data_IF_440816468576
#
_entry.id   IF_440816468576
#
_cell.length_a   1.000
_cell.length_b   1.000
_cell.length_c   1.000
_cell.angle_alpha   90.00
_cell.angle_beta   90.00
_cell.angle_gamma   90.00
#
_symmetry.space_group_name_H-M   'P 1'
#
loop_
_entity.id
_entity.type
_entity.pdbx_description
1 polymer ?
#
# COMPACT_ATOMS: atom_id res chain seq x y z
N UNK A 1 6.64 10.52 10.40
CA UNK A 1 5.57 10.55 10.05
C UNK A 1 5.72 11.32 8.63
N UNK A 2 6.89 12.27 8.52
CA UNK A 2 6.64 13.08 7.02
C UNK A 2 7.71 12.25 6.22
N UNK A 3 8.19 11.23 6.77
CA UNK A 3 9.60 10.60 5.89
C UNK A 3 8.76 9.76 5.00
N UNK A 4 7.42 9.64 4.73
CA UNK A 4 6.39 8.65 3.78
C UNK A 4 6.13 10.03 2.30
N UNK A 5 6.24 10.93 2.85
CA UNK A 5 6.13 12.18 2.02
C UNK A 5 7.14 12.47 1.04
N UNK A 6 8.39 12.40 0.73
CA UNK A 6 9.26 12.49 -0.23
C UNK A 6 9.21 11.03 -1.19
N UNK A 7 8.80 10.04 -0.74
CA UNK A 7 8.79 9.08 -1.35
C UNK A 7 7.49 8.47 -2.61
N UNK A 8 6.21 9.39 -1.80
CA UNK A 8 4.90 9.75 -2.39
C UNK A 8 4.86 10.26 -3.59
N UNK A 9 5.44 11.46 -3.31
CA UNK A 9 6.15 12.46 -4.31
C UNK A 9 6.77 12.16 -5.29
N UNK A 10 7.85 11.56 -5.03
CA UNK A 10 8.69 10.40 -6.11
C UNK A 10 7.54 9.40 -7.16
N UNK A 11 6.94 8.89 -6.29
CA UNK A 11 5.77 7.74 -7.04
C UNK A 11 4.69 8.85 -7.82
N UNK A 12 4.44 9.93 -7.88
CA UNK A 12 3.23 10.71 -8.08
C UNK A 12 4.24 11.04 -9.46
N UNK A 13 5.07 12.00 -9.32
CA UNK A 13 6.40 11.76 -9.96
C UNK A 13 6.47 11.14 -11.23
N UNK A 14 6.48 9.95 -10.86
CA UNK A 14 6.97 9.32 -12.14
C UNK A 14 6.12 8.57 -12.67
N UNK A 15 5.06 8.44 -11.81
CA UNK A 15 2.96 8.54 -12.62
C UNK A 15 2.93 9.50 -13.51
N UNK A 16 3.46 10.83 -13.36
CA UNK A 16 3.32 11.99 -14.38
C UNK A 16 3.79 12.05 -15.85
N UNK A 17 5.59 11.40 -15.41
CA UNK A 17 6.40 11.98 -16.52
C UNK A 17 5.98 10.26 -17.00
N UNK A 18 5.40 9.04 -16.73
CA UNK A 18 4.73 8.26 -17.54
C UNK A 18 3.80 8.02 -18.54
N UNK A 19 2.87 9.24 -17.59
CA UNK A 19 1.63 9.33 -18.80
C UNK A 19 2.11 9.82 -19.91
N UNK A 20 3.33 10.77 -19.92
CA UNK A 20 3.59 11.36 -21.39
C UNK A 20 4.78 10.84 -21.92
N UNK A 21 5.34 9.89 -21.71
CA UNK A 21 7.03 8.42 -22.01
C UNK A 21 6.44 7.64 -22.82
N UNK A 22 5.08 7.50 -23.17
CA UNK A 22 5.15 6.56 -24.20
C UNK A 22 6.05 5.11 -23.70
N UNK A 23 7.02 4.15 -24.48
CA UNK A 23 7.59 3.15 -23.59
C UNK A 23 8.25 3.51 -22.80
N UNK A 24 8.64 4.63 -22.17
CA UNK A 24 9.38 4.59 -20.73
C UNK A 24 8.10 4.68 -19.66
N UNK A 25 6.80 4.81 -19.75
CA UNK A 25 6.00 4.48 -19.11
C UNK A 25 5.92 2.92 -18.05
N UNK A 26 6.30 1.81 -18.85
CA UNK A 26 6.60 0.99 -18.07
C UNK A 26 7.77 1.21 -16.95
N UNK A 27 8.89 1.48 -17.17
CA UNK A 27 9.86 1.54 -16.35
C UNK A 27 9.80 3.10 -14.92
N UNK A 28 8.89 4.17 -15.53
CA UNK A 28 8.89 4.83 -14.74
C UNK A 28 7.03 4.41 -13.81
N UNK A 29 6.45 3.40 -14.23
CA UNK A 29 5.59 2.81 -13.47
C UNK A 29 6.07 1.47 -12.45
N UNK A 30 6.95 1.31 -12.89
CA UNK A 30 7.90 0.01 -11.83
C UNK A 30 8.60 1.14 -10.82
N UNK A 31 9.42 1.65 -11.23
CA UNK A 31 9.90 2.92 -9.84
C UNK A 31 8.69 3.69 -9.22
N UNK A 32 7.48 4.15 -9.54
CA UNK A 32 6.50 4.53 -8.91
C UNK A 32 6.10 3.56 -8.13
N UNK A 33 6.10 2.33 -8.56
CA UNK A 33 5.45 0.85 -7.26
C UNK A 33 6.28 0.37 -6.49
N UNK A 34 7.63 0.81 -6.77
CA UNK A 34 8.70 0.98 -5.94
C UNK A 34 8.45 1.79 -4.80
N UNK A 35 8.45 2.75 -5.11
CA UNK A 35 8.33 4.46 -4.29
C UNK A 35 7.02 4.02 -3.50
N UNK A 36 5.62 4.05 -3.96
CA UNK A 36 4.98 3.65 -3.22
C UNK A 36 5.17 2.46 -2.42
N UNK A 37 6.15 1.42 -2.14
CA UNK A 37 5.88 0.47 -1.61
C UNK A 37 7.03 1.17 -0.11
N UNK A 38 7.65 1.94 -0.75
CA UNK A 38 8.88 2.24 0.02
C UNK A 38 7.98 3.16 1.30
N UNK A 39 7.15 4.17 0.53
CA UNK A 39 6.16 4.99 1.47
C UNK A 39 5.06 3.74 2.16
N UNK A 40 4.54 2.89 1.90
CA UNK A 40 4.15 2.06 2.75
C UNK A 40 4.38 1.63 3.79
N UNK A 41 5.90 0.85 3.38
CA UNK A 41 6.79 0.49 4.76
C UNK A 41 6.56 1.48 6.12
N UNK A 42 7.21 2.55 5.82
CA UNK A 42 7.60 3.58 6.07
C UNK A 42 6.10 4.39 6.94
N UNK A 43 5.47 4.05 6.65
CA UNK A 43 4.03 4.61 6.70
C UNK A 43 3.18 3.57 7.56
N UNK A 44 3.37 2.35 7.49
CA UNK A 44 2.70 1.43 8.60
C UNK A 44 3.70 1.17 9.30
N UNK A 45 5.27 1.54 10.00
CA UNK A 45 5.96 1.52 10.80
C UNK A 45 5.67 2.99 11.29
N UNK A 46 5.42 4.03 10.96
CA UNK A 46 5.15 5.12 11.38
C UNK A 46 3.60 5.33 12.29
N UNK A 47 2.70 4.44 11.63
CA UNK A 47 1.21 4.18 11.93
C UNK A 47 1.77 3.54 13.72
N UNK A 48 2.26 2.11 13.23
CA UNK A 48 2.40 1.38 14.66
C UNK A 48 2.77 2.34 15.57
N UNK A 49 4.34 2.86 15.47
CA UNK A 49 4.83 3.28 16.57
C UNK A 49 3.74 4.74 16.74
N UNK A 50 2.83 5.61 16.12
CA UNK A 50 2.00 6.35 16.34
C UNK A 50 1.09 5.81 17.83
N UNK A 51 0.66 4.92 17.06
CA UNK A 51 -0.53 4.35 18.18
C UNK A 51 -0.03 3.32 19.14
N UNK A 52 1.43 3.78 20.08
CA UNK A 52 1.80 2.89 21.07
C UNK A 52 2.36 1.50 20.32
N UNK A 53 2.43 1.05 19.56
CA UNK A 53 3.24 -0.21 19.20
C UNK A 53 4.99 -0.19 19.17
N UNK A 54 5.73 -1.08 19.42
CA UNK A 54 7.16 -0.84 19.53
C UNK A 54 7.59 -2.06 17.97
N UNK A 55 8.44 -1.37 17.29
CA UNK A 55 9.32 -1.71 16.04
C UNK A 55 10.26 -2.03 16.61
N UNK A 56 10.94 -3.14 16.38
CA UNK A 56 12.32 -3.78 16.63
C UNK A 56 13.56 -2.60 15.96
N UNK A 57 13.26 -2.58 14.50
CA UNK A 57 13.69 -1.56 13.31
C UNK A 57 14.08 -0.67 13.85
N UNK A 58 13.16 -0.16 14.50
CA UNK A 58 13.35 1.73 14.66
C UNK A 58 14.55 1.92 14.99
N UNK A 59 15.89 1.41 15.64
CA UNK A 59 16.93 1.76 15.61
C UNK A 59 18.37 1.06 14.79
N UNK A 60 17.42 0.65 13.61
CA UNK A 60 18.31 -0.05 12.64
C UNK A 60 19.21 0.70 11.47
N UNK A 61 19.92 0.68 11.31
CA UNK A 61 20.89 1.69 9.85
C UNK A 61 19.98 1.36 9.17
N UNK A 62 20.43 2.45 7.78
CA UNK A 62 19.33 2.62 7.04
C UNK A 62 19.45 1.27 5.42
N UNK A 63 20.78 0.82 5.86
CA UNK A 63 21.13 -0.59 4.91
C UNK A 63 20.35 -2.09 5.62
N UNK A 64 20.24 -2.04 6.84
CA UNK A 64 18.84 -3.27 7.40
C UNK A 64 17.59 -2.63 7.20
N UNK A 65 17.35 -1.48 7.25
CA UNK A 65 16.17 -1.09 6.45
C UNK A 65 15.85 -2.06 5.07
N UNK A 66 16.81 -1.42 3.98
CA UNK A 66 16.58 -1.65 2.43
C UNK A 66 16.76 -2.95 2.44
N UNK A 67 17.55 -3.76 3.41
CA UNK A 67 17.62 -5.37 2.56
C UNK A 67 15.94 -6.02 3.47
N UNK A 68 15.72 -5.29 4.16
CA UNK A 68 14.15 -5.72 4.89
C UNK A 68 13.18 -5.17 4.09
N UNK A 69 12.94 -4.42 3.46
CA UNK A 69 12.26 -3.81 2.22
C UNK A 69 12.25 -4.44 1.15
N UNK A 70 13.78 -4.54 0.81
CA UNK A 70 13.75 -5.55 -0.35
C UNK A 70 13.37 -7.58 -0.22
N UNK A 71 13.86 -7.65 0.84
CA UNK A 71 12.94 -9.01 1.12
C UNK A 71 11.36 -8.84 1.39
N UNK A 72 10.86 -7.98 2.00
CA UNK A 72 9.25 -7.79 1.81
C UNK A 72 8.99 -7.72 0.28
N UNK A 73 9.23 -6.72 -0.67
CA UNK A 73 8.90 -6.57 -1.64
C UNK A 73 9.33 -8.05 -2.74
N UNK A 74 10.07 -8.94 -2.52
CA UNK A 74 10.38 -9.96 -3.38
C UNK A 74 8.83 -11.08 -2.89
N UNK A 75 8.65 -11.02 -1.54
CA UNK A 75 7.41 -11.95 -1.40
C UNK A 75 6.59 -11.40 -2.00
N UNK A 76 6.12 -9.84 -1.40
CA UNK A 76 4.83 -9.12 -2.26
C UNK A 76 4.80 -9.10 -3.99
N UNK A 77 5.75 -9.27 -4.75
CA UNK A 77 6.58 -9.58 -5.99
C UNK A 77 5.52 -11.34 -6.26
N UNK A 78 6.57 -12.31 -5.60
CA UNK A 78 5.90 -13.55 -5.61
C UNK A 78 4.49 -13.92 -5.40
N UNK A 79 3.83 -13.25 -4.55
CA UNK A 79 2.28 -13.20 -4.53
C UNK A 79 1.69 -12.34 -5.77
N UNK A 80 2.14 -11.30 -6.26
CA UNK A 80 1.47 -10.86 -7.42
C UNK A 80 1.51 -11.66 -8.53
N UNK A 81 2.58 -12.54 -8.49
CA UNK A 81 2.88 -13.55 -10.16
C UNK A 81 1.88 -14.83 -9.50
N UNK A 82 2.10 -15.27 -8.39
CA UNK A 82 0.98 -16.05 -8.09
C UNK A 82 -0.48 -16.34 -8.48
N UNK A 83 -0.99 -14.74 -7.80
CA UNK A 83 -2.46 -14.66 -8.23
C UNK A 83 -2.39 -14.47 -9.55
N UNK A 84 -1.38 -13.69 -10.59
CA UNK A 84 -1.75 -13.44 -11.76
C UNK A 84 -1.53 -14.65 -12.66
N UNK A 85 -1.13 -16.40 -12.14
CA UNK A 85 -0.82 -17.26 -12.96
C UNK A 85 -2.17 -17.81 -12.59
N UNK A 86 -2.59 -17.74 -11.57
CA UNK A 86 -3.68 -18.48 -10.85
C UNK A 86 -4.86 -18.08 -11.80
N UNK A 87 -4.87 -16.88 -11.84
CA UNK A 87 -6.33 -15.83 -12.60
C UNK A 87 -5.87 -16.47 -14.02
N UNK A 88 -4.98 -16.56 -14.81
CA UNK A 88 -4.87 -16.78 -16.16
C UNK A 88 -4.95 -17.88 -16.13
N UNK A 89 -4.84 -18.86 -15.40
CA UNK A 89 -5.05 -21.20 -15.51
C UNK A 89 -6.29 -20.89 -15.50
N UNK A 90 -7.24 -20.09 -14.39
CA UNK A 90 -8.67 -20.17 -14.59
C UNK A 90 -9.28 -19.15 -15.66
N UNK A 91 -8.44 -19.02 -16.62
CA UNK A 91 -9.63 -18.56 -18.34
C UNK A 91 -9.28 -16.94 -18.22
N UNK A 92 -9.29 -16.32 -17.58
CA UNK A 92 -9.77 -15.01 -17.47
C UNK A 92 -7.86 -13.96 -17.52
N UNK A 93 -7.33 -14.27 -18.78
CA UNK A 93 -6.40 -13.88 -19.40
C UNK A 93 -6.57 -11.94 -19.11
N UNK A 94 -7.83 -11.92 -19.62
CA UNK A 94 -7.63 -10.25 -19.20
C UNK A 94 -7.76 -9.54 -17.65
N UNK A 95 -8.18 -10.21 -16.64
CA UNK A 95 -7.55 -9.77 -15.06
C UNK A 95 -6.33 -10.00 -14.85
N UNK A 96 -5.47 -10.81 -15.78
CA UNK A 96 -4.31 -11.05 -15.27
C UNK A 96 -3.06 -9.45 -15.12
N UNK A 97 -3.13 -8.39 -15.65
CA UNK A 97 -2.41 -7.37 -15.46
C UNK A 97 -3.08 -6.49 -14.73
N UNK A 98 -4.40 -6.33 -14.10
CA UNK A 98 -4.65 -6.19 -13.03
C UNK A 98 -4.37 -6.81 -12.16
N UNK A 99 -4.13 -8.38 -11.83
CA UNK A 99 -3.34 -9.00 -10.23
C UNK A 99 -1.98 -8.14 -10.27
N UNK A 100 -1.06 -8.27 -11.81
CA UNK A 100 -0.07 -7.55 -11.42
C UNK A 100 0.20 -6.40 -10.82
N UNK A 101 -0.82 -5.26 -10.96
CA UNK A 101 -0.94 -3.84 -10.28
C UNK A 101 -1.27 -4.11 -9.27
N UNK A 102 -1.84 -4.97 -8.87
CA UNK A 102 -2.36 -5.22 -7.72
C UNK A 102 -1.51 -4.05 -6.31
N UNK A 103 -0.40 -4.05 -6.06
CA UNK A 103 0.25 -2.88 -5.31
C UNK A 103 0.05 -1.27 -5.80
N UNK A 104 0.27 -1.45 -6.80
CA UNK A 104 0.19 0.33 -7.77
C UNK A 104 -1.05 1.08 -7.33
N UNK A 105 -2.81 -0.21 -6.94
CA UNK A 105 -3.88 -0.14 -6.60
C UNK A 105 -3.72 0.79 -5.04
N UNK A 106 -2.63 0.40 -4.41
CA UNK A 106 -2.89 1.11 -2.78
C UNK A 106 -2.81 2.18 -2.95
N UNK A 107 -2.20 2.88 -3.68
CA UNK A 107 -1.63 4.84 -3.93
C UNK A 107 -2.73 5.16 -5.14
N UNK A 108 -2.62 4.04 -6.51
CA UNK A 108 -3.20 5.45 -7.77
C UNK A 108 -4.39 4.36 -7.90
N UNK A 109 -5.18 4.76 -8.61
CA UNK A 109 -6.93 4.43 -8.83
C UNK A 109 -6.55 2.96 -9.68
N UNK A 110 -7.16 1.91 -9.26
CA UNK A 110 -7.22 0.97 -10.15
C UNK A 110 -8.69 0.57 -11.41
N UNK A 111 -8.34 0.47 -12.18
CA UNK A 111 -9.19 0.47 -13.54
C UNK A 111 -10.26 -0.96 -13.53
N UNK A 112 -9.96 -1.91 -12.72
CA UNK A 112 -10.74 -3.13 -12.72
C UNK A 112 -11.58 -3.15 -10.95
N UNK A 113 -12.90 -3.70 -11.23
CA UNK A 113 -13.19 -3.70 -9.67
C UNK A 113 -12.49 -4.53 -9.23
N UNK A 114 -12.62 -5.67 -9.67
CA UNK A 114 -11.55 -6.45 -8.73
C UNK A 114 -10.17 -6.32 -8.76
N UNK A 115 -9.39 -5.72 -9.13
CA UNK A 115 -7.94 -4.83 -8.90
C UNK A 115 -8.00 -4.13 -7.67
N UNK A 116 -9.38 -3.49 -7.19
CA UNK A 116 -9.55 -2.46 -5.97
C UNK A 116 -9.66 -3.68 -4.19
N UNK A 117 -10.24 -4.36 -5.03
CA UNK A 117 -10.28 -5.21 -4.03
C UNK A 117 -8.96 -5.75 -3.81
N UNK A 118 -8.07 -6.31 -4.67
CA UNK A 118 -7.15 -6.99 -4.59
C UNK A 118 -6.03 -6.32 -4.35
N UNK A 119 -5.96 -4.80 -4.40
CA UNK A 119 -5.01 -4.19 -3.50
C UNK A 119 -5.54 -3.91 -2.14
N UNK A 120 -6.94 -4.22 -1.65
CA UNK A 120 -7.27 -4.02 -0.27
C UNK A 120 -6.57 -5.37 0.74
N UNK A 121 -6.65 -6.47 0.08
CA UNK A 121 -6.02 -7.94 0.23
C UNK A 121 -4.18 -7.66 0.39
N UNK A 122 -3.99 -7.36 -0.53
CA UNK A 122 -2.51 -6.90 -0.74
C UNK A 122 -1.92 -5.89 0.44
N UNK A 123 -2.74 -4.88 1.04
CA UNK A 123 -1.78 -3.90 1.43
C UNK A 123 -2.32 -4.47 2.97
N UNK A 124 -3.63 -5.43 3.14
CA UNK A 124 -3.43 -6.26 4.40
C UNK A 124 -2.11 -7.35 4.66
N UNK A 125 -1.64 -7.51 3.11
CA UNK A 125 -0.87 -9.14 3.64
C UNK A 125 0.51 -8.30 3.63
N UNK A 126 0.63 -6.90 2.98
CA UNK A 126 2.07 -6.61 3.27
C UNK A 126 2.33 -5.69 4.60
N UNK A 127 0.96 -5.37 4.78
CA UNK A 127 1.12 -4.58 6.47
C UNK A 127 1.72 -5.63 7.24
N UNK A 128 1.10 -6.88 7.26
CA UNK A 128 1.47 -8.10 7.76
C UNK A 128 2.23 -8.77 7.97
N UNK A 129 3.28 -8.47 7.02
CA UNK A 129 4.29 -8.85 6.30
C UNK A 129 5.66 -7.62 7.09
N UNK A 130 4.91 -6.93 7.24
CA UNK A 130 6.28 -5.63 7.83
C UNK A 130 5.72 -5.80 9.55
N UNK A 131 4.69 -6.04 9.77
CA UNK A 131 4.50 -6.59 11.52
C UNK A 131 5.07 -7.63 12.07
N UNK A 132 5.07 -8.61 11.12
CA UNK A 132 5.52 -10.40 11.29
C UNK A 132 7.24 -10.17 11.26
N UNK A 133 7.80 -9.70 10.21
CA UNK A 133 9.04 -8.97 9.93
C UNK A 133 9.44 -8.35 11.43
N UNK A 134 9.18 -7.19 11.43
CA UNK A 134 9.77 -6.54 12.88
C UNK A 134 9.55 -7.11 14.25
N UNK A 135 8.67 -8.12 14.58
CA UNK A 135 8.45 -8.57 15.46
C UNK A 135 8.92 -10.50 15.57
N UNK A 136 9.31 -10.86 14.77
CA UNK A 136 10.06 -12.31 14.46
C UNK A 136 11.36 -12.10 13.59
N UNK A 137 11.60 -10.74 12.97
CA UNK A 137 13.28 -10.62 12.21
C UNK A 137 13.37 -11.47 11.15
N UNK A 138 11.89 -12.41 10.63
CA UNK A 138 11.73 -12.97 9.76
C UNK A 138 10.84 -12.74 8.79
N UNK A 139 11.34 -12.50 7.41
CA UNK A 139 9.74 -11.72 6.22
C UNK A 139 9.63 -13.26 5.79
N UNK A 140 8.65 -14.29 6.39
CA UNK A 140 8.16 -15.36 5.88
C UNK A 140 6.64 -14.83 5.45
N UNK A 141 6.01 -15.15 3.86
CA UNK A 141 4.63 -14.88 3.71
C UNK A 141 3.52 -15.83 4.37
N UNK A 142 4.09 -16.99 4.65
CA UNK A 142 3.14 -17.90 5.09
C UNK A 142 2.90 -17.39 7.05
N UNK A 143 3.87 -16.94 7.89
CA UNK A 143 3.76 -16.32 8.89
C UNK A 143 2.79 -15.51 8.55
N UNK A 144 3.20 -14.60 7.67
CA UNK A 144 1.91 -13.18 7.78
C UNK A 144 0.88 -13.19 7.32
N UNK A 145 0.37 -14.55 6.83
CA UNK A 145 -0.74 -15.26 6.17
C UNK A 145 -1.72 -15.48 7.55
N UNK A 146 -0.35 -16.62 8.28
CA UNK A 146 -1.28 -17.26 9.20
C UNK A 146 -1.67 -16.01 10.60
N UNK A 147 -0.66 -14.47 10.65
CA UNK A 147 -0.82 -13.70 11.37
C UNK A 147 -2.43 -12.95 10.68
N UNK A 148 -2.64 -12.69 9.32
CA UNK A 148 -3.97 -12.15 9.04
C UNK A 148 -4.87 -13.17 9.48
N UNK A 149 -4.87 -14.48 9.62
CA UNK A 149 -5.96 -15.59 9.51
C UNK A 149 -6.20 -15.83 11.23
N UNK A 150 -5.05 -15.79 12.58
CA UNK A 150 -5.42 -15.64 13.51
C UNK A 150 -6.18 -13.92 13.91
N UNK A 151 -5.76 -13.26 13.03
CA UNK A 151 -6.47 -11.63 13.61
C UNK A 151 -7.76 -11.57 12.68
N UNK A 152 -7.93 -12.80 11.58
CA UNK A 152 -9.20 -12.65 10.94
C UNK A 152 -10.49 -11.91 11.43
N UNK A 153 -11.03 -12.02 12.37
CA UNK A 153 -12.17 -11.38 13.51
C UNK A 153 -11.94 -9.66 12.95
N UNK A 154 -11.07 -8.85 12.89
CA UNK A 154 -10.79 -7.72 12.87
C UNK A 154 -10.18 -7.16 11.09
N UNK A 155 -9.11 -7.96 11.06
CA UNK A 155 -8.83 -7.60 9.17
C UNK A 155 -9.33 -8.27 8.32
N UNK A 156 -10.44 -8.95 8.43
CA UNK A 156 -11.60 -9.02 7.28
C UNK A 156 -12.66 -7.50 7.13
N UNK A 157 -12.65 -7.42 8.11
CA UNK A 157 -13.34 -5.77 8.23
C UNK A 157 -13.30 -5.25 7.47
N UNK A 158 -11.94 -4.90 8.07
CA UNK A 158 -10.79 -3.58 8.11
C UNK A 158 -10.46 -3.75 6.18
N UNK A 159 -10.13 -5.01 5.35
CA UNK A 159 -10.15 -5.51 4.35
C UNK A 159 -11.37 -5.23 3.37
N UNK A 160 -12.50 -5.18 4.16
CA UNK A 160 -13.90 -4.87 3.52
C UNK A 160 -14.01 -3.50 3.27
N UNK A 161 -13.66 -2.71 4.40
CA UNK A 161 -13.68 -1.06 4.70
C UNK A 161 -12.52 -0.60 3.56
N UNK A 162 -11.50 -1.42 3.56
CA UNK A 162 -10.21 -0.66 2.32
C UNK A 162 -10.43 -0.43 1.20
N UNK A 163 -11.39 -1.70 1.35
CA UNK A 163 -12.17 -1.98 -0.56
C UNK A 163 -13.01 -0.95 -0.52
N UNK A 164 -13.98 -0.65 -0.02
CA UNK A 164 -15.40 0.30 -0.06
C UNK A 164 -14.82 1.85 -0.19
N UNK A 165 -13.84 2.15 1.11
CA UNK A 165 -13.12 2.98 0.54
C UNK A 165 -12.48 3.53 -0.72
N UNK A 166 -11.72 2.41 -1.44
CA UNK A 166 -11.01 2.76 -3.10
C UNK A 166 -12.37 2.47 -3.79
N UNK A 167 -13.27 2.26 -3.65
CA UNK A 167 -14.73 2.46 -4.83
C UNK A 167 -14.79 3.89 -3.78
N UNK A 168 -15.36 4.12 -3.39
CA UNK A 168 -15.60 5.74 -2.87
C UNK A 168 -14.37 6.84 -3.17
N UNK A 169 -13.14 6.70 -3.30
CA UNK A 169 -12.32 7.05 -3.97
C UNK A 169 -12.00 7.73 -5.15
N UNK A 170 -12.19 6.15 -5.60
CA UNK A 170 -12.35 6.01 -7.23
C UNK A 170 -13.18 6.58 -7.95
N UNK A 171 -14.48 7.20 -7.29
CA UNK A 171 -15.57 7.92 -7.61
C UNK A 171 -15.60 9.49 -7.62
N UNK A 172 -14.97 9.45 -6.28
CA UNK A 172 -14.63 11.06 -6.17
C UNK A 172 -13.61 11.32 -6.89
N UNK A 173 -12.37 10.36 -7.41
CA UNK A 173 -11.11 10.89 -7.82
C UNK A 173 -11.42 10.79 -9.67
N UNK A 174 -12.62 10.42 -9.82
CA UNK A 174 -13.50 10.50 -11.19
C UNK A 174 -14.21 11.88 -11.21
N UNK A 175 -14.72 12.39 -10.56
CA UNK A 175 -14.97 13.77 -10.55
C UNK A 175 -13.84 14.72 -10.39
N UNK A 176 -13.53 14.34 -9.54
CA UNK A 176 -11.64 15.38 -9.56
C UNK A 176 -11.57 15.46 -11.39
N UNK A 177 -10.93 14.13 -11.66
CA UNK A 177 -10.53 14.08 -13.09
C UNK A 177 -11.00 14.66 -13.87
N UNK A 178 -12.45 15.01 -13.63
CA UNK A 178 -13.22 15.47 -14.61
C UNK A 178 -12.82 16.98 -15.23
N UNK A 179 -12.79 17.30 -13.61
CA UNK A 179 -12.30 18.76 -13.63
C UNK A 179 -11.08 19.35 -14.24
N UNK A 180 -9.92 18.12 -13.55
CA UNK A 180 -8.86 18.34 -14.19
C UNK A 180 -8.30 18.24 -15.70
N UNK A 181 -9.30 17.64 -16.26
CA UNK A 181 -9.66 17.30 -17.60
C UNK A 181 -9.70 18.41 -18.48
N UNK A 182 -10.98 19.21 -17.87
CA UNK A 182 -11.55 20.62 -18.06
C UNK A 182 -10.89 21.63 -18.08
N UNK A 183 -9.88 21.64 -16.75
CA UNK A 183 -8.79 23.17 -16.53
C UNK A 183 -7.94 22.44 -18.12
N UNK A 184 -7.45 21.04 -18.47
CA UNK A 184 -6.31 20.74 -18.85
C UNK A 184 -6.59 21.09 -20.70
N UNK A 185 -8.17 21.22 -20.74
CA UNK A 185 -8.69 21.71 -22.35
C UNK A 185 -8.75 23.41 -22.49
N UNK A 186 -8.38 23.73 -21.16
CA UNK A 186 -8.82 25.62 -21.06
C UNK A 186 -7.29 26.12 -21.72
N UNK A 187 -7.39 27.49 -22.27
CA UNK A 187 -6.02 28.36 -22.04
C UNK A 187 -5.39 28.53 -21.49
N UNK A 188 -5.45 27.70 -19.89
CA UNK A 188 -4.41 28.03 -18.90
C UNK A 188 -2.73 27.78 -19.42
N UNK A 189 -2.00 28.34 -18.55
CA UNK A 189 -0.96 27.93 -18.57
C UNK A 189 -0.28 26.88 -18.53
N UNK A 190 0.50 26.18 -18.94
CA UNK A 190 1.07 24.69 -19.05
C UNK A 190 1.72 24.67 -17.55
N UNK A 191 2.34 25.51 -17.16
CA UNK A 191 2.28 25.25 -15.64
C UNK A 191 1.71 24.86 -14.36
N UNK A 192 0.58 25.78 -14.91
CA UNK A 192 -0.65 25.51 -13.99
C UNK A 192 -1.60 24.29 -14.20
N UNK A 193 -1.53 23.55 -15.23
CA UNK A 193 -1.97 22.40 -15.82
C UNK A 193 -1.29 21.16 -15.33
N UNK A 194 0.42 21.27 -15.18
CA UNK A 194 1.01 20.33 -14.29
C UNK A 194 0.81 20.55 -12.96
N UNK A 195 0.30 21.71 -12.58
CA UNK A 195 1.23 21.36 -10.95
C UNK A 195 -0.43 21.05 -10.15
N UNK A 196 -1.70 21.54 -11.24
CA UNK A 196 -2.63 21.01 -10.48
C UNK A 196 -3.06 19.26 -10.84
N UNK A 197 -2.50 18.53 -12.17
CA UNK A 197 -1.98 17.68 -12.35
C UNK A 197 -1.71 16.82 -10.93
N UNK A 198 -0.08 17.33 -11.10
CA UNK A 198 0.64 16.55 -9.99
C UNK A 198 -0.03 16.80 -8.58
N UNK A 199 -0.51 17.62 -8.21
CA UNK A 199 -1.32 17.84 -7.08
C UNK A 199 -2.16 16.95 -6.87
N UNK A 200 -3.49 17.19 -7.76
CA UNK A 200 -4.66 15.72 -8.05
C UNK A 200 -4.01 14.05 -7.87
N UNK A 201 -2.86 14.01 -8.88
CA UNK A 201 -2.49 12.33 -8.17
C UNK A 201 -1.71 12.38 -7.06
N UNK A 202 -0.93 13.56 -6.83
CA UNK A 202 -0.17 13.37 -5.56
C UNK A 202 -1.10 13.34 -4.29
N UNK A 203 -2.26 14.32 -4.17
CA UNK A 203 -3.22 13.99 -2.77
C UNK A 203 -4.19 12.76 -3.07
N UNK A 204 -4.60 12.44 -3.79
CA UNK A 204 -5.39 11.16 -4.01
C UNK A 204 -4.67 10.15 -3.62
N UNK A 205 -2.64 10.33 -3.92
CA UNK A 205 -2.14 8.73 -3.45
C UNK A 205 -1.78 8.48 -2.13
N UNK A 206 -1.71 9.98 -1.77
CA UNK A 206 -1.42 10.53 -0.26
C UNK A 206 -2.65 9.84 0.55
N UNK A 207 -4.11 10.18 0.34
CA UNK A 207 -4.83 10.11 0.89
C UNK A 207 -5.28 8.73 0.88
N UNK A 208 -5.34 7.88 0.11
CA UNK A 208 -5.31 6.33 -0.21
C UNK A 208 -4.29 5.72 0.56
N UNK A 209 -3.05 5.78 0.70
CA UNK A 209 -2.29 5.18 1.20
C UNK A 209 -2.09 5.25 3.24
N UNK A 210 -2.82 6.62 3.07
CA UNK A 210 -2.47 6.59 4.88
C UNK A 210 -4.13 6.40 5.16
N UNK A 211 -5.19 6.53 4.56
CA UNK A 211 -6.25 5.90 5.22
C UNK A 211 -5.89 4.42 5.22
N UNK A 212 -5.87 3.78 4.49
CA UNK A 212 -5.82 2.50 4.26
C UNK A 212 -4.70 1.75 5.20
N UNK A 213 -3.41 2.27 5.62
CA UNK A 213 -2.33 2.63 6.82
C UNK A 213 -3.25 2.49 8.21
N UNK A 214 -4.40 3.94 8.35
CA UNK A 214 -4.83 3.83 9.13
C UNK A 214 -5.74 2.68 9.62
N UNK A 215 -6.36 2.71 8.67
CA UNK A 215 -7.65 1.07 8.82
C UNK A 215 -6.58 0.08 9.17
N UNK A 216 -5.80 -0.57 8.90
CA UNK A 216 -5.44 -1.38 9.18
C UNK A 216 -4.41 -1.57 10.34
N UNK A 217 -4.16 -0.17 10.77
CA UNK A 217 -3.46 -0.24 12.19
C UNK A 217 -4.52 -0.16 13.67
N UNK A 218 -5.67 0.01 12.89
CA UNK A 218 -6.86 0.23 13.88
C UNK A 218 -6.89 -0.81 14.38
N UNK A 219 -7.68 -1.68 13.01
CA UNK A 219 -7.77 -2.99 12.84
C UNK A 219 -7.20 -4.12 14.20
N UNK A 220 -5.65 -3.90 13.45
CA UNK A 220 -4.72 -4.78 14.16
C UNK A 220 -4.46 -4.34 15.99
N UNK A 221 -4.87 -3.12 16.59
CA UNK A 221 -4.68 -2.39 17.46
C UNK A 221 -5.90 -3.03 18.26
N UNK A 222 -7.20 -2.95 17.77
CA UNK A 222 -8.38 -3.49 18.60
C UNK A 222 -8.70 -5.22 18.68
N UNK A 223 -7.89 -5.63 17.43
CA UNK A 223 -7.45 -7.28 17.59
C UNK A 223 -6.59 -7.56 18.84
N UNK A 224 -5.55 -6.86 18.67
CA UNK A 224 -4.76 -7.34 20.13
C UNK A 224 -5.53 -6.51 21.64
N UNK A 225 -6.17 -5.34 21.64
CA UNK A 225 -6.44 -5.18 22.56
C UNK A 225 -8.00 -6.42 23.07
N UNK A 226 -8.71 -6.93 22.59
CA UNK A 226 -9.68 -8.07 22.38
C UNK A 226 -9.13 -9.12 22.84
N UNK A 227 -7.87 -9.52 22.69
CA UNK A 227 -6.97 -10.61 22.76
C UNK A 227 -6.64 -11.09 24.08
N UNK A 228 -6.43 -9.68 24.49
CA UNK A 228 -5.54 -10.38 25.44
C UNK A 228 -3.82 -9.98 25.47
N UNK A 229 -3.06 -9.71 26.26
CA UNK A 229 -1.61 -10.25 25.86
C UNK A 229 -1.53 -11.54 25.85
N UNK A 230 -0.86 -12.54 24.79
CA UNK A 230 -0.94 -13.48 25.32
C UNK A 230 0.13 -14.33 26.49
N UNK A 231 -0.30 -14.72 27.37
CA UNK A 231 0.17 -14.74 28.12
C UNK A 231 1.75 -15.74 28.38
N UNK A 232 2.93 -14.61 28.58
CA UNK A 232 3.82 -14.70 29.18
C UNK A 232 4.78 -13.42 29.33
N UNK A 233 4.39 -12.19 30.20
CA UNK A 233 5.14 -11.46 30.00
C UNK A 233 5.23 -12.27 31.95
N UNK A 234 6.47 -13.22 32.26
CA UNK A 234 6.66 -13.00 33.64
C UNK A 234 6.97 -11.96 34.53
N UNK A 235 6.12 -11.72 35.28
CA UNK A 235 6.64 -10.67 36.40
C UNK A 235 7.97 -10.79 36.66
N UNK A 236 8.51 -9.65 36.90
CA UNK A 236 9.69 -9.75 37.25
C UNK A 236 10.23 -10.49 38.73
N UNK A 237 10.58 -11.24 39.25
CA UNK A 237 10.98 -11.92 40.38
C UNK A 237 12.16 -10.73 40.72
N UNK A 238 11.59 -9.27 41.38
CA UNK A 238 12.22 -8.67 41.99
C UNK A 238 11.88 -8.76 43.43
#
# INVERSE_FOLDING_TARGET
MFDIVPWLMLASTMRFIGWRGGTFGLVTTVLSDLFVFIAFLLGARAMIEWTGGRMQIGRAGFREQLALAHKILLRVFVLLVAATVIVGLLGSARLGPSMMMGFDGIAFDQFSKLGRIWSAVLAAVAFMLVVTAETSGQVMLGAALRALARHAGWMVPAIAAIALLQFGLSGLQGVARAWVYALWQSAAPEMLKNFVYFFFVFGFASLRVWLTLAILTLALRESYRRRGPVVAIRPRAD
#
